data_IF_306033536394
#
_entry.id   IF_306033536394
#
_cell.length_a   1.000
_cell.length_b   1.000
_cell.length_c   1.000
_cell.angle_alpha   90.00
_cell.angle_beta   90.00
_cell.angle_gamma   90.00
#
_symmetry.space_group_name_H-M   'P 1'
#
loop_
_entity.id
_entity.type
_entity.pdbx_description
1 polymer ?
#
# COMPACT_ATOMS: atom_id res chain seq x y z
N UNK A 1 -12.15 -27.27 -2.11
CA UNK A 1 -11.54 -25.67 -1.56
C UNK A 1 -10.75 -25.24 -0.73
N UNK A 2 -9.65 -24.94 -1.01
CA UNK A 2 -9.09 -24.35 0.32
C UNK A 2 -9.80 -22.79 0.22
N UNK A 3 -9.58 -22.53 1.96
CA UNK A 3 -9.91 -21.87 2.56
C UNK A 3 -9.06 -20.67 3.56
N UNK A 4 -8.33 -20.15 3.74
CA UNK A 4 -7.34 -19.33 4.48
C UNK A 4 -8.32 -18.53 5.72
N UNK A 5 -7.39 -19.18 6.73
CA UNK A 5 -7.76 -19.13 8.12
C UNK A 5 -6.62 -18.40 8.68
N UNK A 6 -6.44 -17.58 9.59
CA UNK A 6 -6.19 -16.62 10.72
C UNK A 6 -5.30 -17.66 11.41
N UNK A 7 -3.47 -17.49 11.31
CA UNK A 7 -3.13 -18.38 12.42
C UNK A 7 -3.05 -18.12 13.98
N UNK A 8 -2.92 -17.14 13.96
CA UNK A 8 -2.91 -16.51 15.35
C UNK A 8 -4.49 -15.81 15.45
N UNK A 9 -4.22 -14.86 16.41
CA UNK A 9 -5.81 -13.68 17.02
C UNK A 9 -5.91 -12.69 16.35
N UNK A 10 -5.26 -12.02 15.59
CA UNK A 10 -4.81 -10.52 15.68
C UNK A 10 -6.02 -10.00 14.45
N UNK A 11 -6.84 -8.82 14.64
CA UNK A 11 -7.78 -8.30 13.43
C UNK A 11 -7.11 -7.97 12.32
N UNK A 12 -6.03 -7.94 11.99
CA UNK A 12 -5.22 -7.45 11.21
C UNK A 12 -4.80 -8.91 10.08
N UNK A 13 -4.18 -10.68 10.88
CA UNK A 13 -4.67 -11.45 10.07
C UNK A 13 -6.08 -11.94 9.65
N UNK A 14 -7.34 -11.88 10.22
CA UNK A 14 -8.45 -11.71 10.01
C UNK A 14 -8.70 -11.17 9.11
N UNK A 15 -8.58 -9.93 8.78
CA UNK A 15 -8.82 -8.83 7.98
C UNK A 15 -8.01 -9.60 6.45
N UNK A 16 -6.98 -10.04 6.57
CA UNK A 16 -6.03 -10.22 5.73
C UNK A 16 -6.13 -11.56 4.47
N UNK A 17 -7.14 -12.20 5.49
CA UNK A 17 -7.56 -13.70 5.40
C UNK A 17 -9.14 -13.39 4.78
N UNK A 18 -9.69 -12.65 5.01
CA UNK A 18 -10.69 -12.10 4.44
C UNK A 18 -10.68 -11.64 3.02
N UNK A 19 -9.71 -10.66 3.12
CA UNK A 19 -9.52 -10.31 1.47
C UNK A 19 -8.65 -11.01 0.75
N UNK A 20 -7.88 -12.03 1.16
CA UNK A 20 -7.65 -13.25 0.22
C UNK A 20 -8.86 -14.29 -0.07
N UNK A 21 -9.60 -14.62 0.75
CA UNK A 21 -10.79 -15.36 0.64
C UNK A 21 -12.05 -14.69 -0.47
N UNK A 22 -11.78 -13.30 -0.02
CA UNK A 22 -13.08 -12.92 -1.31
C UNK A 22 -12.48 -12.60 -2.90
N UNK A 23 -11.15 -12.42 -2.52
CA UNK A 23 -10.15 -12.80 -4.04
C UNK A 23 -10.75 -14.29 -4.97
N UNK A 24 -10.36 -15.33 -3.50
CA UNK A 24 -10.03 -16.64 -4.76
C UNK A 24 -11.88 -16.84 -4.94
N UNK A 25 -12.79 -16.59 -4.16
CA UNK A 25 -14.57 -16.79 -4.03
C UNK A 25 -14.63 -15.97 -5.61
N UNK A 26 -14.26 -14.84 -6.03
CA UNK A 26 -14.65 -14.00 -7.07
C UNK A 26 -13.33 -14.47 -8.49
N UNK A 27 -12.21 -14.85 -8.07
CA UNK A 27 -11.18 -14.88 -9.57
C UNK A 27 -11.13 -16.68 -9.46
N UNK A 28 -11.19 -17.42 -10.83
CA UNK A 28 -10.40 -18.70 -10.94
C UNK A 28 -9.01 -18.24 -11.32
N UNK A 29 -9.03 -16.99 -11.92
CA UNK A 29 -7.30 -17.19 -12.04
C UNK A 29 -6.83 -15.40 -11.46
N UNK A 30 -5.86 -15.16 -11.57
CA UNK A 30 -5.46 -14.34 -11.37
C UNK A 30 -5.78 -12.90 -12.17
N UNK A 31 -6.67 -11.73 -11.60
CA UNK A 31 -7.01 -10.99 -12.75
C UNK A 31 -6.25 -10.05 -13.13
N UNK A 32 -6.58 -9.04 -13.94
CA UNK A 32 -5.38 -8.20 -14.26
C UNK A 32 -5.40 -6.70 -13.54
N UNK A 33 -4.88 -6.17 -13.28
CA UNK A 33 -4.05 -4.95 -12.33
C UNK A 33 -5.15 -3.47 -11.95
N UNK A 34 -5.85 -3.23 -12.97
CA UNK A 34 -7.08 -2.54 -12.89
C UNK A 34 -8.02 -3.70 -11.94
N UNK A 35 -8.49 -4.39 -12.55
CA UNK A 35 -9.89 -4.94 -12.21
C UNK A 35 -9.23 -5.80 -10.63
N UNK A 36 -7.97 -6.37 -10.28
CA UNK A 36 -7.29 -6.45 -9.23
C UNK A 36 -7.65 -4.59 -7.81
N UNK A 37 -7.29 -3.96 -8.28
CA UNK A 37 -7.14 -2.51 -7.98
C UNK A 37 -8.83 -1.89 -7.98
N UNK A 38 -9.47 -2.44 -8.35
CA UNK A 38 -11.01 -2.22 -8.52
C UNK A 38 -11.79 -3.03 -7.05
N UNK A 39 -11.23 -4.26 -7.47
CA UNK A 39 -11.79 -5.71 -6.44
C UNK A 39 -11.22 -5.18 -5.21
N UNK A 40 -10.27 -4.92 -4.99
CA UNK A 40 -9.83 -4.36 -3.54
C UNK A 40 -10.10 -3.07 -3.15
N UNK A 41 -10.20 -1.73 -3.97
CA UNK A 41 -10.83 -0.81 -3.40
C UNK A 41 -12.50 -1.29 -3.01
N UNK A 42 -13.20 -1.92 -3.39
CA UNK A 42 -14.60 -2.34 -2.90
C UNK A 42 -14.49 -3.30 -1.78
N UNK A 43 -13.38 -4.36 -1.73
CA UNK A 43 -13.65 -4.81 -0.41
C UNK A 43 -13.14 -4.05 0.67
N UNK A 44 -12.21 -3.21 0.32
CA UNK A 44 -11.55 -2.47 1.29
C UNK A 44 -12.65 -1.40 2.04
N UNK A 45 -13.69 -0.98 0.99
CA UNK A 45 -15.05 0.10 1.74
C UNK A 45 -15.96 -0.75 2.60
N UNK A 46 -16.25 -2.39 2.25
CA UNK A 46 -17.03 -2.98 2.75
C UNK A 46 -16.29 -3.64 4.03
N UNK A 47 -15.16 -3.77 4.41
CA UNK A 47 -14.69 -3.60 5.45
C UNK A 47 -15.06 -2.52 6.61
N UNK A 48 -14.51 -1.39 6.23
CA UNK A 48 -14.56 -0.54 7.05
C UNK A 48 -16.62 -0.07 7.32
N UNK A 49 -17.34 -0.05 6.62
CA UNK A 49 -18.63 -0.15 6.28
C UNK A 49 -19.50 0.05 7.78
N UNK A 50 -20.09 0.58 8.45
CA UNK A 50 -20.68 0.57 9.44
C UNK A 50 -20.11 0.92 10.70
N UNK A 51 -18.60 0.88 10.47
CA UNK A 51 -17.13 1.17 11.56
C UNK A 51 -16.58 2.56 10.78
N UNK A 52 -16.84 3.24 10.21
CA UNK A 52 -15.85 4.36 9.77
C UNK A 52 -15.54 5.32 10.50
N UNK A 53 -16.06 5.33 11.83
CA UNK A 53 -15.48 6.31 12.94
C UNK A 53 -14.71 5.67 13.35
N UNK A 54 -14.24 4.36 14.33
CA UNK A 54 -13.74 3.70 14.77
C UNK A 54 -12.35 2.55 14.22
N UNK A 55 -12.89 1.80 12.94
CA UNK A 55 -11.95 1.76 12.04
C UNK A 55 -10.86 2.77 11.72
N UNK A 56 -9.04 2.08 12.30
CA UNK A 56 -8.24 2.62 11.52
C UNK A 56 -7.70 1.21 10.88
N UNK A 57 -7.69 1.46 9.66
CA UNK A 57 -7.05 0.36 8.56
C UNK A 57 -6.41 1.25 7.49
N UNK A 58 -4.87 0.27 7.69
CA UNK A 58 -3.64 0.57 6.30
C UNK A 58 -3.30 -0.40 6.71
N UNK A 59 -2.58 -0.37 5.44
CA UNK A 59 -1.93 -1.90 4.64
C UNK A 59 -1.03 -1.55 3.78
N UNK A 60 -0.18 -1.76 3.65
CA UNK A 60 0.43 -2.55 2.35
C UNK A 60 0.39 -4.36 2.00
N UNK A 61 0.14 -4.29 0.64
CA UNK A 61 0.16 -5.83 0.32
C UNK A 61 0.97 -5.89 -1.28
N UNK A 62 2.06 -6.70 -1.37
CA UNK A 62 2.57 -7.28 -2.41
C UNK A 62 1.69 -8.31 -3.25
N UNK A 63 2.09 -8.26 -4.62
CA UNK A 63 1.08 -8.87 -5.19
C UNK A 63 2.06 -8.78 -6.85
N UNK A 64 2.25 -9.81 -7.15
CA UNK A 64 3.27 -10.71 -7.71
C UNK A 64 4.58 -10.07 -7.85
N UNK A 65 5.47 -9.66 -8.61
CA UNK A 65 6.25 -9.65 -8.50
C UNK A 65 6.50 -8.11 -8.49
N UNK A 66 5.84 -7.25 -9.80
CA UNK A 66 6.76 -5.63 -9.57
C UNK A 66 5.64 -4.93 -9.07
N UNK A 67 4.10 -5.17 -7.95
CA UNK A 67 3.70 -4.52 -7.74
C UNK A 67 2.96 -4.55 -6.00
N UNK A 68 3.03 -3.37 -5.62
CA UNK A 68 2.39 -3.23 -4.03
C UNK A 68 0.74 -2.21 -4.10
N UNK A 69 0.47 -2.61 -3.79
CA UNK A 69 -0.92 -1.65 -3.46
C UNK A 69 -0.77 -1.39 -1.59
N UNK A 70 -1.22 -0.12 -1.44
CA UNK A 70 -1.20 0.54 -0.68
C UNK A 70 -2.36 0.95 0.08
N UNK A 71 -3.06 0.70 0.98
CA UNK A 71 -4.14 1.41 1.67
C UNK A 71 -4.45 2.05 2.73
N UNK A 72 -5.16 3.20 2.80
CA UNK A 72 -5.11 4.04 4.40
C UNK A 72 -6.78 4.43 4.75
N UNK A 73 -6.99 3.96 5.26
CA UNK A 73 -8.41 4.41 6.33
C UNK A 73 -7.45 5.06 7.69
N UNK A 74 -7.03 6.31 7.82
CA UNK A 74 -6.19 7.19 8.85
C UNK A 74 -7.09 7.08 10.25
N UNK A 75 -6.78 6.99 11.38
CA UNK A 75 -7.53 8.04 12.66
C UNK A 75 -6.55 8.13 13.57
N UNK A 76 -7.47 8.69 14.75
CA UNK A 76 -6.85 8.15 15.86
C UNK A 76 -7.64 7.30 16.64
N UNK A 77 -7.09 6.71 17.56
CA UNK A 77 -7.81 5.70 18.71
C UNK A 77 -8.54 6.86 19.86
N UNK A 78 -9.85 6.59 20.28
CA UNK A 78 -10.08 7.16 21.65
C UNK A 78 -9.12 7.58 22.75
N UNK A 79 -9.39 9.26 22.92
CA UNK A 79 -8.42 9.16 24.02
C UNK A 79 -6.66 9.87 23.51
N UNK A 80 -6.15 9.29 22.02
CA UNK A 80 -4.92 9.42 22.05
C UNK A 80 -4.90 10.73 20.83
N UNK A 81 -3.83 11.30 20.99
CA UNK A 81 -3.23 12.46 20.13
C UNK A 81 -2.54 11.77 18.77
N UNK A 82 -2.18 10.61 19.02
CA UNK A 82 -1.84 9.64 17.93
C UNK A 82 -2.47 9.46 16.58
N UNK A 83 -2.12 10.46 15.81
CA UNK A 83 -2.70 10.50 14.16
C UNK A 83 -2.34 8.56 13.67
N UNK A 84 -2.93 7.84 13.31
CA UNK A 84 -2.47 6.81 12.33
C UNK A 84 -2.69 7.22 10.97
N UNK A 85 -1.81 7.63 10.18
CA UNK A 85 -2.08 7.65 8.74
C UNK A 85 -0.80 6.99 7.74
N UNK A 86 -1.02 6.57 6.34
CA UNK A 86 -0.03 6.11 5.84
C UNK A 86 0.66 7.82 5.06
N UNK A 87 2.17 7.89 4.30
CA UNK A 87 2.44 8.42 3.97
C UNK A 87 3.29 7.90 2.98
N UNK A 88 3.69 8.88 1.91
CA UNK A 88 4.83 8.40 0.94
C UNK A 88 5.33 9.54 0.17
N UNK A 89 6.82 9.35 0.07
CA UNK A 89 7.96 9.94 -0.66
C UNK A 89 8.48 9.66 -2.00
N UNK A 90 8.39 10.24 -2.95
CA UNK A 90 9.23 9.35 -4.11
C UNK A 90 10.45 10.34 -4.51
N UNK A 91 11.75 9.13 -3.93
CA UNK A 91 12.74 9.61 -4.45
C UNK A 91 13.29 9.14 -5.84
N UNK A 92 14.30 10.16 -6.11
CA UNK A 92 14.92 9.52 -7.73
C UNK A 92 16.38 10.72 -7.70
N UNK A 93 17.34 9.98 -8.94
CA UNK A 93 18.38 10.91 -9.23
C UNK A 93 18.61 12.45 -9.10
N UNK A 94 19.27 12.84 -8.57
CA UNK A 94 20.64 12.74 -7.91
C UNK A 94 19.72 12.35 -6.30
N UNK A 95 20.22 11.18 -5.42
CA UNK A 95 19.78 10.80 -4.43
C UNK A 95 20.53 11.50 -3.39
N UNK A 96 19.61 12.40 -2.36
CA UNK A 96 20.10 13.31 -1.74
C UNK A 96 20.36 12.80 -0.46
N UNK A 97 21.38 12.58 0.60
CA UNK A 97 21.02 12.11 1.65
C UNK A 97 20.09 12.84 2.62
N UNK A 98 19.21 12.31 3.03
CA UNK A 98 17.85 12.19 4.08
C UNK A 98 18.13 12.19 5.73
N UNK A 99 17.46 13.47 5.98
CA UNK A 99 17.81 13.34 7.12
C UNK A 99 16.82 12.48 8.47
N UNK A 100 16.82 11.62 8.79
CA UNK A 100 15.63 10.88 9.40
C UNK A 100 15.74 11.69 10.75
N UNK A 101 14.46 11.50 11.08
CA UNK A 101 13.36 12.22 12.19
C UNK A 101 13.65 11.70 13.44
N UNK A 102 13.65 10.37 13.65
CA UNK A 102 13.44 9.43 14.59
C UNK A 102 13.51 8.45 15.01
N UNK A 103 14.57 7.75 14.23
CA UNK A 103 15.41 6.29 14.24
C UNK A 103 16.85 6.02 14.38
N UNK A 104 17.16 5.48 15.18
CA UNK A 104 18.45 4.96 15.51
C UNK A 104 19.43 4.10 13.95
N UNK A 105 18.30 3.93 13.26
CA UNK A 105 19.01 3.27 11.63
C UNK A 105 18.77 4.13 10.72
N UNK A 106 19.57 4.43 9.99
CA UNK A 106 20.12 5.07 8.86
C UNK A 106 19.75 3.82 7.53
N UNK A 107 18.69 4.01 6.33
CA UNK A 107 19.01 3.46 5.48
C UNK A 107 19.87 4.41 4.14
N UNK A 108 20.72 3.72 3.76
CA UNK A 108 21.76 4.39 2.88
C UNK A 108 20.99 4.11 1.70
N UNK A 109 20.10 4.95 0.48
CA UNK A 109 19.46 4.88 -0.28
C UNK A 109 20.61 4.63 -1.23
N UNK A 110 21.84 5.35 -1.17
CA UNK A 110 22.85 5.64 -2.30
C UNK A 110 23.66 4.16 -2.92
N UNK A 111 23.45 2.92 -1.81
CA UNK A 111 24.05 1.65 -2.06
C UNK A 111 23.68 1.00 -2.59
N UNK A 112 22.23 0.98 -2.57
CA UNK A 112 21.16 0.11 -3.17
C UNK A 112 20.44 0.56 -4.14
N UNK A 113 20.97 1.75 -4.87
CA UNK A 113 20.30 2.50 -6.10
C UNK A 113 21.31 2.96 -7.27
N UNK A 114 20.62 2.39 -8.74
CA UNK A 114 21.20 3.58 -9.51
C UNK A 114 20.87 4.65 -9.88
N UNK A 115 21.52 5.86 -10.83
CA UNK A 115 21.35 6.72 -11.42
C UNK A 115 19.85 7.02 -12.41
N UNK A 116 19.18 5.49 -12.29
CA UNK A 116 17.67 5.59 -13.14
C UNK A 116 16.54 5.12 -12.52
N UNK A 117 17.44 4.94 -10.61
CA UNK A 117 16.61 4.29 -10.36
C UNK A 117 15.29 5.16 -9.30
N UNK A 118 14.33 4.74 -8.81
CA UNK A 118 13.24 5.35 -8.01
C UNK A 118 12.66 4.61 -7.19
N UNK A 119 12.58 4.98 -6.15
CA UNK A 119 12.13 4.50 -4.94
C UNK A 119 10.94 5.37 -4.27
N UNK A 120 10.11 4.35 -4.17
CA UNK A 120 9.01 4.59 -3.08
C UNK A 120 9.17 4.53 -1.62
N UNK A 121 8.85 5.50 -0.66
CA UNK A 121 8.95 5.16 0.75
C UNK A 121 8.15 5.67 1.13
N UNK A 122 7.05 4.45 1.77
CA UNK A 122 5.67 4.22 2.91
C UNK A 122 6.38 4.07 4.10
N UNK A 123 5.37 4.94 4.81
CA UNK A 123 5.88 5.10 6.48
C UNK A 123 4.29 5.61 6.74
N UNK A 124 4.08 5.43 8.35
CA UNK A 124 2.90 5.91 9.13
C UNK A 124 2.87 7.21 9.60
N UNK A 125 3.98 7.76 9.43
CA UNK A 125 4.24 9.39 9.91
C UNK A 125 5.46 9.50 8.47
N UNK A 126 5.54 11.14 8.34
CA UNK A 126 6.80 11.23 7.20
C UNK A 126 8.04 11.14 8.63
N UNK A 127 8.74 10.31 7.52
CA UNK A 127 10.45 9.96 8.40
C UNK A 127 11.40 11.30 7.80
N UNK A 128 11.51 12.45 7.48
CA UNK A 128 12.41 13.29 6.60
C UNK A 128 11.90 14.80 7.06
N UNK A 129 12.93 15.97 7.74
CA UNK A 129 12.04 16.92 7.86
C UNK A 129 12.01 17.75 6.13
N UNK A 130 13.57 17.68 5.44
CA UNK A 130 13.77 18.30 4.05
C UNK A 130 13.48 17.52 2.65
N UNK A 131 12.05 16.44 2.88
CA UNK A 131 11.34 15.99 1.59
C UNK A 131 9.81 15.98 1.62
N UNK A 132 9.12 16.46 0.88
CA UNK A 132 7.71 16.52 0.60
C UNK A 132 7.58 15.05 0.97
N UNK A 133 6.38 14.90 1.83
CA UNK A 133 5.94 13.90 2.21
C UNK A 133 4.54 13.81 1.85
N UNK A 134 3.76 13.17 1.21
CA UNK A 134 2.39 12.93 0.62
C UNK A 134 1.65 12.23 1.62
N UNK A 135 0.57 12.27 2.18
CA UNK A 135 -0.24 11.65 3.26
C UNK A 135 -1.52 11.00 2.48
N UNK A 136 -1.82 9.76 2.46
CA UNK A 136 -3.25 9.15 1.84
C UNK A 136 -4.25 9.61 2.06
N UNK A 137 -5.27 9.94 1.34
CA UNK A 137 -6.22 10.36 1.39
C UNK A 137 -7.57 9.03 2.12
N UNK A 138 -8.36 9.30 3.19
CA UNK A 138 -9.50 8.94 3.49
C UNK A 138 -9.69 7.70 2.52
N UNK A 139 -9.39 6.41 2.83
CA UNK A 139 -10.06 5.61 1.85
C UNK A 139 -9.33 5.02 0.89
N UNK A 140 -8.13 6.00 0.59
CA UNK A 140 -7.78 5.97 -0.87
C UNK A 140 -6.34 4.35 -0.74
N UNK A 141 -6.77 3.75 -1.81
CA UNK A 141 -6.06 2.99 -2.43
C UNK A 141 -4.74 3.51 -3.80
N UNK A 142 -3.37 2.83 -3.61
CA UNK A 142 -2.54 3.44 -4.06
C UNK A 142 -2.00 2.17 -4.75
N UNK A 143 -1.87 2.01 -6.14
CA UNK A 143 -0.93 0.96 -6.40
C UNK A 143 0.27 1.69 -7.14
N UNK A 144 1.77 1.03 -6.64
CA UNK A 144 3.02 1.61 -7.02
C UNK A 144 3.48 0.12 -7.76
N UNK A 145 3.78 0.74 -8.84
CA UNK A 145 5.31 -0.23 -9.82
C UNK A 145 6.17 1.05 -9.67
N UNK A 146 7.43 0.58 -9.99
CA UNK A 146 8.40 1.64 -10.25
C UNK A 146 8.77 2.29 -9.20
N UNK A 147 8.44 2.26 -8.52
CA UNK A 147 8.55 3.91 -7.69
C UNK A 147 7.47 4.99 -7.78
N UNK A 148 6.59 4.68 -8.41
CA UNK A 148 5.62 5.75 -9.09
C UNK A 148 4.05 5.15 -8.25
N UNK A 149 3.45 6.00 -7.93
CA UNK A 149 2.00 5.81 -7.18
C UNK A 149 0.77 5.71 -8.18
N UNK A 150 0.07 5.00 -8.28
CA UNK A 150 -1.06 4.78 -9.78
C UNK A 150 -2.29 5.20 -8.49
N UNK A 151 -2.85 5.78 -8.77
CA UNK A 151 -4.53 6.08 -8.48
C UNK A 151 -5.97 5.90 -9.56
N UNK A 152 -5.64 5.93 -10.14
CA UNK A 152 -6.34 5.22 -11.54
C UNK A 152 -6.44 4.45 -12.38
N UNK A 153 -7.62 3.76 -13.12
CA UNK A 153 -7.33 2.38 -13.66
C UNK A 153 -6.95 1.89 -15.06
N UNK A 154 -7.25 3.20 -15.36
CA UNK A 154 -6.29 3.44 -16.88
C UNK A 154 -4.78 3.26 -16.28
N UNK A 155 -4.09 3.79 -15.48
CA UNK A 155 -2.88 3.85 -15.77
C UNK A 155 -2.64 2.33 -15.07
N UNK A 156 -3.24 1.65 -13.92
CA UNK A 156 -2.81 0.37 -13.81
C UNK A 156 -3.27 -0.56 -15.07
N UNK A 157 -4.04 -0.34 -15.93
CA UNK A 157 -3.97 -0.92 -17.31
C UNK A 157 -2.88 -0.74 -17.95
N UNK A 158 -1.79 0.45 -17.89
CA UNK A 158 -1.11 0.51 -18.62
C UNK A 158 0.23 -0.21 -18.05
N UNK A 159 0.35 -0.17 -16.91
CA UNK A 159 1.14 -0.90 -16.08
C UNK A 159 1.07 -2.22 -16.29
N UNK A 160 -0.41 -3.01 -16.50
CA UNK A 160 -0.51 -4.31 -17.44
C UNK A 160 -0.03 -4.37 -18.45
N UNK A 161 -0.41 -3.96 -20.13
CA UNK A 161 -0.01 -3.84 -20.72
C UNK A 161 1.72 -3.90 -20.83
N UNK A 162 2.11 -2.89 -20.15
CA UNK A 162 3.69 -3.06 -20.35
C UNK A 162 4.32 -4.19 -19.75
N UNK A 163 3.48 -5.52 -19.37
CA UNK A 163 3.92 -6.94 -18.85
C UNK A 163 4.47 -6.68 -17.54
N UNK A 164 4.13 -6.33 -16.91
CA UNK A 164 4.54 -5.95 -15.29
C UNK A 164 3.08 -6.43 -14.79
N UNK A 165 2.07 -7.07 -14.94
CA UNK A 165 0.97 -7.40 -14.59
C UNK A 165 1.21 -8.42 -13.78
N UNK A 166 -0.02 -9.30 -13.03
CA UNK A 166 -0.05 -10.46 -12.60
C UNK A 166 0.23 -11.64 -13.36
N UNK A 167 1.16 -12.10 -13.80
CA UNK A 167 0.93 -12.95 -14.68
C UNK A 167 0.96 -14.28 -14.23
N UNK A 168 0.16 -15.16 -14.69
CA UNK A 168 -0.39 -16.55 -14.89
C UNK A 168 0.76 -17.44 -15.61
#
# INVERSE_FOLDING_TARGET
NLTFHPVGDTDSEAVFCAILNALRAEFDTLPSLPVLFETLQRFCCQIVSGYESSTIFNFLLGCGQYTLFAYSWPGSRPGSTVWNGLYYTIRSPPFSKATLSDVDYAVNFADVTTPSDRVAVIATKPLTVDEKWTEFRKGQLLMFDCGRPYSELYDCDEVERSGRGLES
#
